data_IF_994719725539
#
_entry.id   IF_994719725539
#
_cell.length_a   1.000
_cell.length_b   1.000
_cell.length_c   1.000
_cell.angle_alpha   90.00
_cell.angle_beta   90.00
_cell.angle_gamma   90.00
#
_symmetry.space_group_name_H-M   'P 1'
#
loop_
_entity.id
_entity.type
_entity.pdbx_description
1 polymer ?
#
# COMPACT_ATOMS: atom_id res chain seq x y z
N UNK A 1 13.01 -15.82 -0.55
CA UNK A 1 13.88 -14.59 0.39
C UNK A 1 13.08 -14.53 1.79
N UNK A 2 14.31 -14.54 2.53
CA UNK A 2 13.71 -14.90 3.98
C UNK A 2 14.25 -13.63 4.46
N UNK A 3 12.76 -12.61 4.57
CA UNK A 3 13.13 -11.00 5.21
C UNK A 3 13.45 -10.88 6.75
N UNK A 4 13.35 -12.28 7.28
CA UNK A 4 13.50 -12.02 9.22
C UNK A 4 15.23 -12.25 9.02
N UNK A 5 15.65 -12.74 7.64
CA UNK A 5 17.47 -13.04 7.59
C UNK A 5 18.14 -11.84 7.07
N UNK A 6 17.51 -10.92 6.90
CA UNK A 6 17.92 -9.62 5.89
C UNK A 6 18.31 -8.48 6.74
N UNK A 7 19.29 -8.02 7.38
CA UNK A 7 19.78 -7.20 8.57
C UNK A 7 18.91 -5.93 7.81
N UNK A 8 18.01 -5.10 9.27
CA UNK A 8 17.48 -3.54 8.96
C UNK A 8 16.39 -3.67 7.78
N UNK A 9 15.51 -3.15 8.22
CA UNK A 9 13.95 -2.90 7.39
C UNK A 9 14.15 -2.33 6.12
N UNK A 10 14.93 -1.48 6.33
CA UNK A 10 15.23 -0.51 4.67
C UNK A 10 15.44 -1.57 3.70
N UNK A 11 16.61 -2.69 3.75
CA UNK A 11 17.57 -3.41 3.24
C UNK A 11 16.64 -4.26 2.89
N UNK A 12 15.68 -4.96 3.51
CA UNK A 12 14.76 -5.89 3.59
C UNK A 12 13.67 -5.58 2.65
N UNK A 13 13.29 -4.19 2.78
CA UNK A 13 12.43 -3.59 1.97
C UNK A 13 12.60 -3.48 0.16
N UNK A 14 13.92 -3.05 0.36
CA UNK A 14 14.47 -2.58 -0.74
C UNK A 14 14.63 -3.96 -1.61
N UNK A 15 14.68 -5.53 -1.22
CA UNK A 15 15.06 -6.27 -1.79
C UNK A 15 13.71 -6.98 -2.10
N UNK A 16 12.44 -6.31 -1.48
CA UNK A 16 11.47 -7.66 -1.67
C UNK A 16 10.92 -7.02 -3.11
N UNK A 17 10.15 -8.22 -3.87
CA UNK A 17 9.70 -8.20 -5.25
C UNK A 17 8.30 -8.17 -5.01
N UNK A 18 7.19 -7.64 -3.33
CA UNK A 18 6.27 -7.42 -3.45
C UNK A 18 6.26 -5.88 -2.99
N UNK A 19 7.37 -5.14 -3.11
CA UNK A 19 7.24 -3.78 -2.86
C UNK A 19 7.90 -2.68 -4.14
N UNK A 20 7.32 -1.99 -4.82
CA UNK A 20 7.92 -1.45 -5.66
C UNK A 20 8.15 -0.54 -5.81
N UNK A 21 9.40 -0.43 -6.38
CA UNK A 21 10.12 0.45 -6.02
C UNK A 21 10.02 1.74 -6.79
N UNK A 22 10.37 3.04 -6.81
CA UNK A 22 9.97 4.11 -7.73
C UNK A 22 8.47 4.38 -8.23
N UNK A 23 7.14 3.86 -7.31
CA UNK A 23 6.29 4.00 -7.80
C UNK A 23 5.53 4.93 -8.92
N UNK A 24 6.08 5.91 -9.14
CA UNK A 24 5.67 6.98 -9.67
C UNK A 24 5.76 6.43 -11.37
N UNK A 25 6.60 5.79 -11.40
CA UNK A 25 7.23 5.34 -12.98
C UNK A 25 5.73 4.45 -13.34
N UNK A 26 4.65 3.94 -12.57
CA UNK A 26 3.86 3.52 -12.89
C UNK A 26 2.34 4.39 -12.52
N UNK A 27 2.75 5.63 -13.17
CA UNK A 27 1.71 6.39 -13.16
C UNK A 27 0.74 6.04 -14.40
N UNK A 28 -0.23 6.07 -14.44
CA UNK A 28 -1.27 6.08 -15.42
C UNK A 28 -0.98 4.36 -15.92
N UNK A 29 -0.30 3.62 -15.54
CA UNK A 29 0.12 2.04 -15.77
C UNK A 29 -0.18 1.18 -15.06
N UNK A 30 -0.61 1.32 -13.84
CA UNK A 30 -0.64 0.26 -12.57
C UNK A 30 -1.11 -1.08 -13.38
N UNK A 31 -2.11 -0.84 -14.20
CA UNK A 31 -2.55 -2.23 -14.10
C UNK A 31 -1.30 -3.60 -15.08
N UNK A 32 -0.14 -2.50 -15.59
CA UNK A 32 1.15 -3.60 -16.15
C UNK A 32 1.95 -3.97 -14.81
N UNK A 33 1.28 -3.26 -13.24
CA UNK A 33 2.17 -3.35 -12.44
C UNK A 33 1.70 -5.55 -12.15
N UNK A 34 0.53 -5.49 -12.64
CA UNK A 34 -0.35 -6.73 -12.05
C UNK A 34 -0.35 -7.78 -13.24
N UNK A 35 -0.39 -7.47 -14.32
CA UNK A 35 -0.25 -8.20 -15.69
C UNK A 35 -1.53 -8.37 -16.10
N UNK A 36 -2.73 -7.71 -15.62
CA UNK A 36 -4.04 -7.54 -15.61
C UNK A 36 -4.39 -6.37 -15.38
N UNK A 37 -5.28 -5.85 -16.05
CA UNK A 37 -6.60 -4.39 -15.69
C UNK A 37 -7.91 -5.56 -14.60
N UNK A 38 -7.46 -5.00 -13.78
CA UNK A 38 -8.84 -5.29 -12.76
C UNK A 38 -8.38 -3.92 -11.91
N UNK A 39 -10.11 -3.44 -11.11
CA UNK A 39 -10.37 -2.61 -10.39
C UNK A 39 -9.11 -2.52 -9.35
N UNK A 40 -8.73 -1.10 -9.22
CA UNK A 40 -7.82 -1.22 -8.32
C UNK A 40 -8.17 -0.26 -7.21
N UNK A 41 -7.91 -0.85 -6.09
CA UNK A 41 -7.97 -0.30 -4.70
C UNK A 41 -6.96 -0.17 -4.04
N UNK A 42 -6.67 1.06 -2.94
CA UNK A 42 -5.46 1.49 -2.03
C UNK A 42 -6.30 1.28 -0.73
N UNK A 43 -5.44 0.84 0.08
CA UNK A 43 -5.12 1.46 1.83
C UNK A 43 -4.52 1.80 2.21
N UNK A 44 -4.68 3.49 2.26
CA UNK A 44 -3.42 4.53 2.60
C UNK A 44 -3.56 4.32 4.58
N UNK A 45 -2.33 3.99 4.77
CA UNK A 45 -1.41 3.62 6.01
C UNK A 45 -1.83 2.02 6.50
N UNK A 46 -1.97 1.15 5.75
CA UNK A 46 -2.43 -0.33 5.92
C UNK A 46 -2.30 -1.25 7.55
N UNK A 47 -0.57 -0.53 8.09
CA UNK A 47 -0.15 -0.97 9.21
C UNK A 47 0.27 -2.02 8.81
N UNK A 48 -0.30 -3.12 9.42
CA UNK A 48 0.62 -4.66 9.53
C UNK A 48 0.06 -5.37 8.52
N UNK A 49 -0.77 -4.80 7.64
CA UNK A 49 -1.56 -5.07 6.29
C UNK A 49 -2.28 -6.24 5.90
N UNK A 50 -3.13 -6.96 7.48
CA UNK A 50 -3.63 -7.86 7.68
C UNK A 50 -5.16 -7.42 6.75
N UNK A 51 -6.28 -6.47 7.10
CA UNK A 51 -7.18 -5.98 6.31
C UNK A 51 -7.09 -6.00 5.02
N UNK A 52 -5.73 -5.85 4.09
CA UNK A 52 -5.66 -5.94 2.97
C UNK A 52 -5.32 -7.14 2.34
N UNK A 53 -4.51 -8.18 3.16
CA UNK A 53 -4.27 -9.45 2.86
C UNK A 53 -6.01 -10.15 2.55
N UNK A 54 -6.67 -9.66 3.88
CA UNK A 54 -8.00 -10.62 3.66
C UNK A 54 -8.79 -10.30 2.65
N UNK A 55 -8.39 -8.79 2.26
CA UNK A 55 -9.15 -8.30 0.92
C UNK A 55 -8.96 -9.15 -0.29
N UNK A 56 -7.51 -9.62 -0.71
CA UNK A 56 -6.98 -9.32 -1.12
C UNK A 56 -7.60 -10.94 -2.09
N UNK A 57 -7.22 -11.85 -0.68
CA UNK A 57 -7.96 -13.33 -0.82
C UNK A 57 -8.80 -13.17 -1.19
N UNK A 58 -10.36 -12.70 -0.49
CA UNK A 58 -11.90 -12.37 -0.82
C UNK A 58 -11.55 -11.69 -2.40
N UNK A 59 -11.21 -10.52 -2.96
CA UNK A 59 -11.50 -10.26 -3.87
C UNK A 59 -10.03 -10.83 -5.23
N UNK A 60 -10.00 -12.00 -5.90
CA UNK A 60 -9.25 -12.10 -6.67
C UNK A 60 -9.82 -11.14 -8.05
N UNK A 61 -10.53 -10.74 -8.42
CA UNK A 61 -10.76 -9.83 -9.10
C UNK A 61 -10.35 -8.66 -9.26
N UNK A 62 -9.92 -7.94 -8.26
CA UNK A 62 -9.22 -6.60 -7.91
C UNK A 62 -8.00 -6.67 -7.70
N UNK A 63 -7.72 -5.42 -8.08
CA UNK A 63 -6.05 -5.25 -7.47
C UNK A 63 -5.93 -4.30 -6.10
N UNK A 64 -4.73 -5.03 -5.42
CA UNK A 64 -4.82 -3.83 -4.10
C UNK A 64 -3.10 -3.55 -4.24
N UNK A 65 -2.72 -2.47 -3.85
CA UNK A 65 -1.83 -1.30 -3.42
C UNK A 65 -2.05 -0.81 -1.99
N UNK A 66 -1.20 -1.14 -1.43
CA UNK A 66 -1.19 -1.42 0.66
C UNK A 66 0.14 -0.02 0.46
N UNK A 67 -0.36 0.94 1.08
CA UNK A 67 0.77 2.35 1.65
C UNK A 67 0.87 2.27 2.84
N UNK A 68 2.18 2.38 2.73
CA UNK A 68 3.00 2.51 4.43
C UNK A 68 4.15 3.67 4.25
N UNK A 69 4.15 4.30 4.97
CA UNK A 69 5.57 5.10 5.31
C UNK A 69 6.51 4.77 5.97
N UNK A 70 6.33 3.48 7.38
CA UNK A 70 7.05 3.64 8.24
C UNK A 70 7.31 1.85 8.12
N UNK A 71 9.32 1.94 8.02
CA UNK A 71 9.78 0.65 7.41
C UNK A 71 9.46 -0.32 8.66
N UNK A 72 9.41 -0.29 9.64
CA UNK A 72 9.15 -1.24 10.65
C UNK A 72 7.91 -2.03 10.52
N UNK A 73 6.88 -1.17 10.34
CA UNK A 73 5.12 -1.20 9.79
C UNK A 73 5.54 -1.79 8.54
N UNK A 74 5.57 -1.84 7.81
CA UNK A 74 5.81 -2.24 6.45
C UNK A 74 6.21 -3.56 6.24
N UNK A 75 7.70 -3.65 7.32
CA UNK A 75 8.64 -4.69 7.26
C UNK A 75 8.12 -5.80 7.92
N UNK A 76 6.49 -5.42 9.18
CA UNK A 76 6.05 -6.93 9.64
C UNK A 76 4.86 -7.50 8.77
N UNK A 77 4.38 -6.56 7.98
CA UNK A 77 3.51 -6.81 6.54
C UNK A 77 4.01 -7.63 5.57
N UNK A 78 5.74 -7.32 5.10
CA UNK A 78 6.17 -8.56 4.12
C UNK A 78 6.47 -9.44 4.81
N UNK A 79 6.90 -9.94 5.96
CA UNK A 79 7.00 -11.21 7.10
C UNK A 79 5.12 -11.68 7.13
N UNK A 80 4.48 -11.06 7.31
CA UNK A 80 3.16 -11.80 7.44
C UNK A 80 3.28 -12.16 6.07
N UNK A 81 3.01 -11.84 5.08
CA UNK A 81 2.80 -12.07 3.97
C UNK A 81 3.57 -13.36 3.61
N UNK A 82 4.88 -13.25 3.80
CA UNK A 82 5.90 -14.74 3.67
C UNK A 82 5.20 -15.85 4.26
N UNK A 83 4.51 -15.49 5.76
CA UNK A 83 4.20 -16.56 6.22
C UNK A 83 2.86 -16.76 5.91
N UNK A 84 2.25 -16.22 5.52
CA UNK A 84 0.93 -16.75 4.31
C UNK A 84 1.47 -17.06 3.05
N UNK A 85 2.23 -17.15 2.62
CA UNK A 85 2.63 -17.67 0.95
C UNK A 85 3.84 -18.97 1.21
N UNK A 86 4.57 -19.03 2.82
CA UNK A 86 4.59 -20.25 3.03
C UNK A 86 3.39 -21.41 3.12
N UNK A 87 2.56 -20.87 3.84
CA UNK A 87 1.20 -21.96 3.86
C UNK A 87 0.44 -22.37 2.98
N UNK A 88 1.00 -21.60 1.65
CA UNK A 88 0.16 -22.05 0.29
C UNK A 88 -0.78 -20.95 -0.09
N UNK A 89 -0.98 -19.81 0.38
CA UNK A 89 -1.89 -18.89 -0.08
C UNK A 89 -1.09 -17.64 -0.80
N UNK A 90 -1.17 -17.45 -1.82
CA UNK A 90 -0.91 -16.43 -2.82
C UNK A 90 -1.90 -15.17 -3.12
N UNK A 91 -0.97 -13.98 -3.46
CA UNK A 91 -1.50 -12.56 -3.28
C UNK A 91 -1.29 -12.16 -4.88
N UNK A 92 -1.05 -12.56 -5.89
CA UNK A 92 -0.69 -11.77 -7.23
C UNK A 92 -1.41 -11.00 -7.55
N UNK A 93 -2.42 -10.04 -6.80
CA UNK A 93 -3.26 -9.36 -6.67
C UNK A 93 -3.08 -8.07 -5.75
N UNK A 94 -1.72 -8.11 -4.88
CA UNK A 94 -1.15 -7.21 -4.13
C UNK A 94 -0.29 -6.88 -4.13
N UNK A 95 0.51 -5.90 -3.79
CA UNK A 95 1.46 -5.36 -3.81
C UNK A 95 1.46 -3.78 -2.83
N UNK A 96 2.84 -3.71 -2.34
CA UNK A 96 3.18 -2.58 -1.51
C UNK A 96 3.74 -1.22 -2.02
N UNK A 97 3.67 0.10 -1.40
CA UNK A 97 4.64 0.75 -1.66
C UNK A 97 4.82 1.67 -0.47
N UNK A 98 5.85 1.89 -0.37
CA UNK A 98 6.90 2.42 0.66
C UNK A 98 6.83 3.95 0.64
N UNK A 99 5.55 4.90 0.52
CA UNK A 99 5.32 6.71 0.58
C UNK A 99 4.88 7.66 1.34
N UNK A 100 5.01 8.40 1.46
CA UNK A 100 4.24 9.22 2.21
C UNK A 100 2.47 9.30 1.44
N UNK A 101 1.47 9.26 2.15
CA UNK A 101 0.20 9.18 0.97
C UNK A 101 -0.16 10.77 0.68
N UNK A 102 1.03 11.85 0.76
CA UNK A 102 1.27 13.22 0.31
C UNK A 102 1.55 13.06 -1.06
N UNK A 103 1.99 11.94 -1.50
CA UNK A 103 2.41 11.72 -2.82
C UNK A 103 1.31 10.99 -3.90
N UNK A 104 0.55 10.62 -3.60
CA UNK A 104 -0.58 9.53 -4.20
C UNK A 104 -1.04 10.24 -5.58
N UNK A 105 -0.72 12.00 -5.74
CA UNK A 105 -1.49 12.61 -7.08
C UNK A 105 -0.02 12.15 -8.32
N UNK A 106 0.95 11.90 -7.77
CA UNK A 106 1.96 11.41 -8.53
C UNK A 106 2.38 10.25 -9.25
N UNK A 107 1.67 9.15 -7.93
CA UNK A 107 2.29 7.89 -8.09
C UNK A 107 0.82 7.46 -9.28
N UNK A 108 -0.46 7.34 -8.85
CA UNK A 108 -2.00 7.38 -9.43
C UNK A 108 -2.71 8.86 -10.07
N UNK A 109 -2.51 8.03 -11.85
CA UNK A 109 -3.54 8.78 -12.49
C UNK A 109 -4.80 9.17 -12.29
N UNK A 110 -5.35 10.62 -12.56
CA UNK A 110 -6.77 10.92 -12.24
C UNK A 110 -7.50 9.79 -12.72
N UNK A 111 -8.71 9.00 -12.13
CA UNK A 111 -9.53 7.98 -12.32
C UNK A 111 -9.18 6.44 -12.45
N UNK A 112 -7.29 6.73 -12.07
CA UNK A 112 -6.94 5.08 -12.13
C UNK A 112 -7.33 4.36 -10.77
N UNK A 113 -7.65 5.11 -9.71
CA UNK A 113 -8.22 4.47 -8.92
C UNK A 113 -9.75 4.37 -8.02
N UNK A 114 -10.13 3.12 -7.95
CA UNK A 114 -11.43 3.13 -7.83
C UNK A 114 -12.09 2.89 -6.53
N UNK A 115 -11.13 2.89 -5.47
CA UNK A 115 -11.67 3.00 -4.19
C UNK A 115 -10.33 3.04 -3.21
N UNK A 116 -10.69 3.66 -2.13
CA UNK A 116 -9.43 4.06 -1.15
C UNK A 116 -9.87 3.55 0.30
N UNK A 117 -9.08 3.11 1.03
CA UNK A 117 -9.79 2.73 2.39
C UNK A 117 -9.02 3.16 3.12
N UNK A 118 -9.10 3.77 4.14
CA UNK A 118 -8.57 4.43 5.79
C UNK A 118 -8.52 4.00 6.72
N UNK A 119 -8.39 2.44 6.91
CA UNK A 119 -8.70 1.77 8.09
C UNK A 119 -7.25 1.94 9.79
N UNK A 120 -6.14 2.80 9.54
CA UNK A 120 -5.25 2.45 10.63
C UNK A 120 -4.42 4.01 10.62
N UNK A 121 -5.26 4.65 10.11
CA UNK A 121 -4.78 6.83 10.30
C UNK A 121 -4.23 6.32 11.77
N UNK A 122 -3.24 7.00 12.02
CA UNK A 122 -2.78 7.49 13.45
C UNK A 122 -3.90 8.47 13.64
N UNK A 123 -4.32 8.85 15.21
CA UNK A 123 -4.93 9.55 15.34
C UNK A 123 -4.62 11.16 15.36
N UNK A 124 -3.43 11.38 15.86
CA UNK A 124 -3.30 12.75 15.85
C UNK A 124 -4.37 13.51 16.75
N UNK A 125 -4.58 13.38 17.58
CA UNK A 125 -5.56 14.11 18.51
C UNK A 125 -5.52 15.13 18.67
N UNK A 126 -4.57 16.38 18.65
CA UNK A 126 -4.07 17.89 19.10
C UNK A 126 -4.68 18.43 18.24
N UNK A 127 -5.42 19.91 18.25
CA UNK A 127 -5.72 20.19 16.92
C UNK A 127 -4.17 20.54 16.03
N UNK A 128 -3.42 21.21 16.61
CA UNK A 128 -2.18 21.60 15.86
C UNK A 128 -1.53 20.23 15.08
N UNK A 129 -2.47 18.89 15.17
CA UNK A 129 -1.85 17.79 14.13
C UNK A 129 -3.19 17.57 13.06
N UNK A 130 -3.93 18.57 13.02
CA UNK A 130 -4.73 18.59 11.96
C UNK A 130 -4.66 17.97 10.76
N UNK A 131 -3.38 18.39 9.91
CA UNK A 131 -3.44 18.45 8.96
C UNK A 131 -2.28 17.25 8.49
N UNK A 132 -1.80 16.40 9.82
CA UNK A 132 -0.93 15.27 9.71
C UNK A 132 -2.55 13.98 9.88
N UNK A 133 -3.49 14.14 9.68
CA UNK A 133 -4.21 13.20 9.85
C UNK A 133 -4.55 12.84 8.46
N UNK A 134 -5.19 11.82 7.97
CA UNK A 134 -5.37 11.26 7.03
C UNK A 134 -6.41 11.35 6.15
N UNK A 135 -7.04 11.81 7.62
CA UNK A 135 -8.69 12.01 7.06
C UNK A 135 -8.89 13.90 6.80
N UNK A 136 -7.75 14.33 6.66
CA UNK A 136 -7.57 16.27 6.94
C UNK A 136 -7.90 16.23 5.74
N UNK A 137 -8.75 17.73 5.33
CA UNK A 137 -9.19 18.45 4.33
C UNK A 137 -8.21 18.15 2.89
N UNK A 138 -7.01 18.37 3.46
CA UNK A 138 -5.90 18.28 2.42
C UNK A 138 -5.28 17.19 2.28
N UNK A 139 -5.45 15.76 2.90
CA UNK A 139 -5.51 14.79 2.50
C UNK A 139 -6.73 14.32 1.48
N UNK A 140 -7.59 14.69 1.76
CA UNK A 140 -8.67 14.41 1.03
C UNK A 140 -8.72 14.79 -0.14
N UNK A 141 -8.66 16.16 -0.63
CA UNK A 141 -8.28 16.95 -1.88
C UNK A 141 -7.22 15.57 -2.89
N UNK A 142 -6.16 15.25 -1.96
CA UNK A 142 -5.32 14.32 -3.05
C UNK A 142 -5.92 12.75 -3.37
N UNK A 143 -6.80 12.80 -2.36
CA UNK A 143 -7.43 10.81 -2.94
C UNK A 143 -8.75 11.52 -3.98
N UNK A 144 -9.05 12.55 -4.02
CA UNK A 144 -10.00 13.60 -5.54
C UNK A 144 -8.93 13.28 -6.83
N UNK A 145 -7.86 13.08 -6.36
CA UNK A 145 -6.93 13.55 -7.19
C UNK A 145 -6.39 12.17 -8.26
N UNK A 146 -6.90 11.15 -7.77
CA UNK A 146 -6.87 9.86 -7.82
C UNK A 146 -7.76 8.92 -8.53
N UNK A 147 -8.75 9.29 -8.05
CA UNK A 147 -10.21 8.56 -7.40
C UNK A 147 -10.73 8.69 -8.97
#
# INVERSE_FOLDING_TARGET
>A
MRLRNIPGAKDAILECDWVIDEPEKFKGEWASVFGEKRPLFLEVGMGKGRFLMDMARLHPERNYVGIEMYDSVLLRALQKREELEEAGEKFSNLVFIRVDARLLPEIFEKDEVDGIYLNFSDPWPKARHAKRRLTSREFLKRYEQVL
#
